data_IF_570383288878
#
_entry.id   IF_570383288878
#
_cell.length_a   1.000
_cell.length_b   1.000
_cell.length_c   1.000
_cell.angle_alpha   90.00
_cell.angle_beta   90.00
_cell.angle_gamma   90.00
#
_symmetry.space_group_name_H-M   'P 1'
#
loop_
_entity.id
_entity.type
_entity.pdbx_description
1 polymer ?
#
# COMPACT_ATOMS: atom_id res chain seq x y z
N UNK A 1 38.28 14.46 -8.72
CA UNK A 1 36.86 14.51 -8.73
C UNK A 1 36.07 13.61 -10.00
N UNK A 2 35.18 12.33 -9.15
CA UNK A 2 34.47 11.78 -9.96
C UNK A 2 33.30 13.16 -9.90
N UNK A 3 32.85 12.99 -11.67
CA UNK A 3 31.36 13.77 -11.69
C UNK A 3 30.25 12.32 -11.24
N UNK A 4 29.71 12.66 -10.09
CA UNK A 4 28.33 11.94 -9.81
C UNK A 4 27.31 12.50 -10.89
N UNK A 5 27.34 11.58 -11.76
CA UNK A 5 26.31 11.94 -13.07
C UNK A 5 25.23 11.33 -11.96
N UNK A 6 24.18 12.07 -11.80
CA UNK A 6 22.50 11.75 -10.92
C UNK A 6 21.99 11.08 -11.94
N UNK A 7 22.08 9.55 -12.07
CA UNK A 7 20.96 9.16 -13.26
C UNK A 7 19.86 10.00 -12.99
N UNK A 8 19.16 10.34 -14.10
CA UNK A 8 18.08 11.43 -14.08
C UNK A 8 16.93 10.09 -13.32
N UNK A 9 16.01 10.71 -12.55
CA UNK A 9 15.20 9.95 -12.05
C UNK A 9 13.77 9.60 -12.72
N UNK A 10 13.98 9.21 -14.43
CA UNK A 10 13.22 8.86 -14.94
C UNK A 10 13.21 7.48 -15.48
N UNK A 11 11.87 6.57 -15.59
CA UNK A 11 12.41 4.77 -15.71
C UNK A 11 12.90 5.07 -17.32
N UNK A 12 13.43 3.66 -17.81
CA UNK A 12 13.59 3.13 -18.36
C UNK A 12 12.68 3.30 -19.84
N UNK A 13 11.19 2.39 -19.33
CA UNK A 13 10.46 2.15 -20.01
C UNK A 13 9.49 3.32 -19.71
N UNK A 14 8.86 4.12 -20.63
CA UNK A 14 7.75 5.33 -20.16
C UNK A 14 7.07 5.38 -21.43
N UNK A 15 5.65 5.74 -20.98
CA UNK A 15 4.51 6.13 -22.21
C UNK A 15 5.11 7.22 -23.13
N UNK A 16 4.87 7.16 -24.01
CA UNK A 16 5.33 8.04 -25.06
C UNK A 16 5.28 9.63 -24.87
N UNK A 17 4.02 10.21 -24.41
CA UNK A 17 3.07 11.34 -23.80
C UNK A 17 3.70 11.98 -22.64
N UNK A 18 4.55 11.49 -22.11
CA UNK A 18 5.07 11.66 -20.64
C UNK A 18 6.24 11.96 -20.86
N UNK A 19 6.54 13.05 -20.51
CA UNK A 19 8.32 14.13 -20.56
C UNK A 19 8.70 14.68 -18.67
N UNK A 20 9.86 15.03 -18.41
CA UNK A 20 10.50 15.17 -17.33
C UNK A 20 10.72 14.62 -16.29
N UNK A 21 11.08 14.64 -15.14
CA UNK A 21 11.52 13.77 -14.25
C UNK A 21 10.77 13.26 -13.44
N UNK A 22 11.14 12.40 -12.31
CA UNK A 22 9.81 11.87 -11.75
C UNK A 22 10.71 12.74 -10.16
N UNK A 23 9.43 13.22 -9.61
CA UNK A 23 10.16 13.42 -8.13
C UNK A 23 10.41 12.49 -7.14
N UNK A 24 11.41 12.94 -6.47
CA UNK A 24 12.18 11.58 -5.33
C UNK A 24 11.77 12.59 -3.71
N UNK A 25 10.66 11.72 -3.43
CA UNK A 25 10.45 11.88 -1.93
C UNK A 25 10.53 10.73 -0.74
N UNK A 26 10.49 10.79 0.57
CA UNK A 26 10.53 9.60 1.77
C UNK A 26 8.62 9.90 1.83
N UNK A 27 8.26 8.67 2.00
CA UNK A 27 6.42 8.77 2.13
C UNK A 27 6.46 9.47 3.25
N UNK A 28 7.34 9.70 4.56
CA UNK A 28 6.64 10.50 5.71
C UNK A 28 6.10 12.01 5.20
N UNK A 29 6.69 12.57 4.17
CA UNK A 29 6.71 13.66 3.57
C UNK A 29 5.43 14.09 2.95
N UNK A 30 4.90 12.87 1.84
CA UNK A 30 3.56 12.87 1.16
C UNK A 30 2.59 11.84 1.55
N UNK A 31 2.24 11.30 2.40
CA UNK A 31 1.49 10.39 2.72
C UNK A 31 1.30 11.14 4.36
N UNK A 32 -0.02 10.67 4.97
CA UNK A 32 -0.33 9.96 6.52
C UNK A 32 -0.21 8.80 6.75
N UNK A 33 0.09 8.66 7.85
CA UNK A 33 0.05 7.13 8.50
C UNK A 33 -1.13 6.95 9.57
N UNK A 34 -2.23 5.70 9.47
CA UNK A 34 -2.69 5.65 10.37
C UNK A 34 -2.98 4.43 10.81
N UNK A 35 -3.60 4.09 12.27
CA UNK A 35 -3.07 2.38 12.47
C UNK A 35 -4.56 1.83 12.19
N UNK A 36 -5.02 0.34 11.07
CA UNK A 36 -6.39 -0.07 11.23
C UNK A 36 -6.94 -0.71 13.05
N UNK A 37 -8.04 -0.64 12.88
CA UNK A 37 -8.76 -1.02 14.33
C UNK A 37 -9.14 -2.86 14.38
N UNK A 38 -8.92 -3.09 16.04
CA UNK A 38 -9.07 -4.85 15.62
C UNK A 38 -10.28 -5.09 15.31
N UNK A 39 -10.03 -5.78 14.10
CA UNK A 39 -11.68 -6.60 14.02
C UNK A 39 -11.17 -8.25 14.19
N UNK A 40 -11.69 -9.02 14.95
CA UNK A 40 -11.06 -10.15 14.94
C UNK A 40 -11.65 -11.12 13.90
N UNK A 41 -11.40 -12.27 13.68
CA UNK A 41 -11.84 -12.86 12.64
C UNK A 41 -13.15 -13.75 12.75
N UNK A 42 -13.29 -13.85 14.40
CA UNK A 42 -14.89 -14.30 14.79
C UNK A 42 -16.25 -12.88 14.55
N UNK A 43 -15.16 -11.63 14.19
CA UNK A 43 -16.09 -10.55 14.43
C UNK A 43 -16.60 -10.54 12.69
N UNK A 44 -16.97 -11.36 11.56
CA UNK A 44 -16.94 -11.24 10.64
C UNK A 44 -18.13 -12.27 10.44
N UNK A 45 -19.01 -11.60 9.28
CA UNK A 45 -20.34 -12.07 9.14
C UNK A 45 -20.55 -11.50 7.78
N UNK A 46 -22.22 -12.55 7.55
CA UNK A 46 -22.70 -12.85 5.98
C UNK A 46 -22.60 -11.47 5.43
N UNK A 47 -23.31 -10.78 6.59
CA UNK A 47 -24.16 -9.31 5.89
C UNK A 47 -23.05 -8.13 7.13
N UNK A 48 -23.31 -6.93 6.83
CA UNK A 48 -22.78 -5.99 7.08
C UNK A 48 -21.89 -4.53 6.28
N UNK A 49 -21.04 -4.53 6.65
CA UNK A 49 -20.06 -3.22 6.42
C UNK A 49 -19.20 -3.97 5.82
N UNK A 50 -18.67 -4.04 5.00
CA UNK A 50 -17.49 -4.73 4.08
C UNK A 50 -16.23 -4.01 4.60
N UNK A 51 -15.53 -5.24 4.92
CA UNK A 51 -14.05 -5.08 5.84
C UNK A 51 -12.92 -5.72 5.09
N UNK A 52 -11.44 -5.68 5.59
CA UNK A 52 -10.49 -6.09 5.66
C UNK A 52 -9.59 -6.52 6.78
N UNK A 53 -9.09 -7.40 6.87
CA UNK A 53 -8.51 -8.21 7.74
C UNK A 53 -6.94 -8.17 7.12
N UNK A 54 -6.00 -8.28 8.33
CA UNK A 54 -4.57 -7.97 8.00
C UNK A 54 -4.26 -9.61 7.16
N UNK A 55 -4.42 -10.31 7.70
CA UNK A 55 -4.36 -12.13 7.39
C UNK A 55 -5.01 -11.76 5.68
N UNK A 56 -5.85 -10.73 5.31
CA UNK A 56 -6.30 -11.45 3.54
C UNK A 56 -5.32 -10.74 2.59
N UNK A 57 -4.36 -9.66 3.05
CA UNK A 57 -3.58 -9.67 2.07
C UNK A 57 -2.84 -10.53 1.64
N UNK A 58 -2.20 -11.40 2.47
CA UNK A 58 -1.60 -12.86 1.90
C UNK A 58 -2.39 -13.98 1.34
N UNK A 59 -3.52 -13.87 2.21
CA UNK A 59 -4.65 -14.91 1.30
C UNK A 59 -5.49 -14.96 0.43
N UNK A 60 -5.93 -13.91 0.14
CA UNK A 60 -7.15 -13.25 -0.72
C UNK A 60 -6.58 -12.30 -1.80
N UNK A 61 -6.17 -11.21 -1.68
CA UNK A 61 -5.74 -10.10 -2.34
C UNK A 61 -4.52 -10.69 -2.94
N UNK A 62 -4.97 -10.59 -4.39
CA UNK A 62 -3.35 -11.10 -5.37
C UNK A 62 -2.94 -10.13 -6.15
N UNK A 63 -3.52 -9.08 -5.99
CA UNK A 63 -3.25 -7.84 -7.05
C UNK A 63 -3.02 -6.39 -6.02
N UNK A 64 -2.46 -5.50 -6.80
CA UNK A 64 -2.06 -4.31 -6.03
C UNK A 64 -3.76 -3.27 -5.51
N UNK A 65 -4.68 -4.29 -6.06
CA UNK A 65 -5.98 -3.05 -5.80
C UNK A 65 -7.00 -4.23 -5.33
N UNK A 66 -7.48 -3.47 -4.37
CA UNK A 66 -8.65 -4.66 -3.94
C UNK A 66 -9.84 -4.39 -4.09
N UNK A 67 -9.99 -4.98 -5.80
CA UNK A 67 -11.41 -4.64 -6.78
C UNK A 67 -12.60 -4.82 -5.67
N UNK A 68 -12.58 -6.04 -5.49
CA UNK A 68 -14.02 -6.44 -4.74
C UNK A 68 -13.45 -6.98 -3.19
N UNK A 69 -14.12 -6.23 -1.80
CA UNK A 69 -14.31 -6.66 -0.80
C UNK A 69 -14.47 -8.09 -0.34
N UNK A 70 -13.62 -8.73 0.11
CA UNK A 70 -14.30 -9.96 -0.01
C UNK A 70 -15.34 -10.34 1.72
N UNK A 71 -14.66 -9.62 2.74
CA UNK A 71 -15.40 -10.10 3.98
C UNK A 71 -15.88 -8.68 4.73
N UNK A 72 -17.29 -9.00 5.31
CA UNK A 72 -18.09 -8.38 5.93
C UNK A 72 -18.15 -8.45 7.21
N UNK A 73 -18.48 -7.14 7.90
CA UNK A 73 -18.97 -7.54 10.01
C UNK A 73 -20.46 -6.81 10.16
N UNK A 74 -20.43 -7.04 11.01
CA UNK A 74 -21.51 -6.30 11.97
C UNK A 74 -21.17 -6.05 12.72
N UNK A 75 -19.60 -5.82 13.64
CA UNK A 75 -19.42 -4.98 14.49
C UNK A 75 -19.33 -3.94 14.43
N UNK A 76 -20.02 -3.15 15.70
CA UNK A 76 -20.17 -1.58 15.68
C UNK A 76 -19.37 -1.15 16.95
N UNK A 77 -18.63 -0.49 16.69
CA UNK A 77 -17.66 0.65 17.86
C UNK A 77 -17.27 2.23 17.38
N UNK A 78 -17.20 3.14 18.14
CA UNK A 78 -16.46 4.03 17.65
C UNK A 78 -15.29 4.50 17.83
N UNK A 79 -14.58 3.38 17.47
CA UNK A 79 -13.28 3.26 17.36
C UNK A 79 -12.55 2.69 16.01
N UNK A 80 -13.40 2.32 15.11
CA UNK A 80 -13.41 1.60 13.89
C UNK A 80 -12.93 2.81 12.96
N UNK A 81 -11.93 2.04 11.91
CA UNK A 81 -11.10 2.75 11.12
C UNK A 81 -11.70 2.32 9.71
N UNK A 82 -12.30 3.63 8.93
CA UNK A 82 -12.41 3.54 7.58
C UNK A 82 -11.54 3.82 7.03
N UNK A 83 -11.36 3.25 5.27
CA UNK A 83 -11.08 3.54 4.34
C UNK A 83 -11.35 4.60 4.03
N UNK A 84 -10.10 6.17 3.61
CA UNK A 84 -10.98 6.44 2.38
C UNK A 84 -10.43 6.33 1.45
N UNK A 85 -11.24 6.75 -0.06
CA UNK A 85 -10.38 6.19 -1.80
C UNK A 85 -9.51 6.32 -2.11
N UNK A 86 -8.79 5.30 -2.61
CA UNK A 86 -7.35 5.25 -2.83
C UNK A 86 -6.51 5.16 -1.53
N UNK A 87 -6.68 4.87 -0.48
CA UNK A 87 -5.87 4.38 0.68
C UNK A 87 -5.34 3.09 0.07
N UNK A 88 -3.85 3.01 1.18
CA UNK A 88 -2.94 2.01 0.71
C UNK A 88 -2.84 1.39 2.28
N UNK A 89 -3.21 -0.12 2.24
CA UNK A 89 -3.22 -0.69 3.34
C UNK A 89 -1.57 -1.39 3.46
N UNK A 90 -1.29 -1.82 4.60
CA UNK A 90 0.21 -2.45 4.60
C UNK A 90 -0.21 -3.13 5.89
N UNK A 91 0.53 -4.70 6.03
CA UNK A 91 0.31 -5.45 7.42
C UNK A 91 1.77 -5.08 8.11
N UNK A 92 1.14 -5.01 9.48
CA UNK A 92 2.37 -4.51 10.48
C UNK A 92 2.94 -5.64 11.23
N UNK A 93 2.45 -7.25 10.49
CA UNK A 93 3.21 -8.17 11.01
C UNK A 93 2.87 -9.15 9.76
N UNK A 94 4.36 -9.91 9.93
CA UNK A 94 4.05 -11.19 8.58
C UNK A 94 4.98 -12.42 9.21
N UNK A 95 4.97 -13.46 8.54
CA UNK A 95 5.91 -14.65 9.00
C UNK A 95 7.41 -14.58 8.15
N UNK A 96 7.87 -13.83 7.51
CA UNK A 96 8.92 -13.29 6.48
C UNK A 96 8.83 -12.12 6.30
N UNK A 97 9.79 -11.15 6.15
CA UNK A 97 10.37 -9.78 5.52
C UNK A 97 9.61 -10.07 4.31
N UNK A 98 9.81 -10.60 3.06
CA UNK A 98 9.27 -10.57 1.98
C UNK A 98 8.36 -10.59 2.03
N UNK A 99 6.99 -11.07 2.63
CA UNK A 99 5.49 -11.34 2.63
C UNK A 99 5.07 -9.95 3.81
N UNK A 100 5.72 -9.39 4.42
CA UNK A 100 5.11 -8.00 5.34
C UNK A 100 5.35 -6.97 4.34
N UNK A 101 6.20 -7.00 3.20
CA UNK A 101 6.72 -5.98 2.31
C UNK A 101 5.57 -6.46 0.72
N UNK A 102 4.39 -5.98 1.40
CA UNK A 102 3.10 -6.43 0.50
C UNK A 102 2.02 -5.65 1.39
N UNK A 103 1.41 -5.19 0.00
CA UNK A 103 0.70 -3.69 -0.09
C UNK A 103 -0.86 -3.73 -0.91
N UNK A 104 -1.66 -3.10 -0.57
CA UNK A 104 -3.20 -3.19 -1.28
C UNK A 104 -3.71 -1.90 -1.37
N UNK A 105 -4.25 -0.97 -2.45
CA UNK A 105 -4.98 -0.07 -2.60
C UNK A 105 -6.28 -0.43 -2.35
N UNK A 106 -7.21 0.16 -1.41
CA UNK A 106 -8.24 0.64 -1.58
C UNK A 106 -9.05 1.39 -2.00
N UNK A 107 -9.53 1.33 -3.09
CA UNK A 107 -10.61 2.43 -4.24
C UNK A 107 -11.46 2.84 -4.15
N UNK A 108 -11.98 2.39 -2.48
CA UNK A 108 -13.47 2.57 -1.91
C UNK A 108 -13.10 3.57 -0.40
N UNK A 109 -14.44 4.27 -0.55
CA UNK A 109 -14.52 4.79 1.02
C UNK A 109 -15.46 3.90 1.46
N UNK A 110 -15.16 3.99 3.04
CA UNK A 110 -15.90 3.19 4.00
C UNK A 110 -15.71 1.82 3.90
N UNK A 111 -14.71 1.06 3.66
CA UNK A 111 -14.20 -0.10 3.93
C UNK A 111 -13.80 -0.27 5.43
N UNK A 112 -14.17 -0.98 6.18
CA UNK A 112 -13.37 -1.10 7.66
C UNK A 112 -12.38 -1.78 8.06
N UNK A 113 -11.29 -1.13 8.20
CA UNK A 113 -10.23 -1.73 8.13
C UNK A 113 -9.57 -1.96 9.63
N UNK A 114 -9.32 -3.65 9.32
CA UNK A 114 -8.79 -4.43 10.46
C UNK A 114 -7.80 -4.28 11.45
N UNK A 115 -7.08 -4.48 12.72
CA UNK A 115 -5.89 -4.25 13.41
C UNK A 115 -4.71 -4.94 12.56
N UNK A 116 -3.71 -4.64 13.18
CA UNK A 116 -2.51 -5.04 12.79
C UNK A 116 -2.49 -4.26 11.23
N UNK A 117 -2.59 -3.24 10.49
CA UNK A 117 -2.89 -2.60 9.37
C UNK A 117 -2.39 -1.25 9.23
N UNK A 118 -1.23 -0.77 8.77
CA UNK A 118 -0.76 0.42 8.38
C UNK A 118 -1.70 1.34 7.35
N UNK A 119 -2.29 2.09 7.60
CA UNK A 119 -3.41 3.12 6.79
C UNK A 119 -2.45 4.11 6.02
N UNK A 120 -2.17 4.00 4.72
CA UNK A 120 -1.09 4.94 4.51
C UNK A 120 -2.46 6.24 2.81
N UNK A 121 -2.58 6.89 3.68
CA UNK A 121 -3.58 8.08 2.81
C UNK A 121 -2.33 9.32 2.41
N UNK A 122 -2.21 9.38 0.97
CA UNK A 122 -1.85 10.37 -0.17
C UNK A 122 -2.77 11.32 -1.08
N UNK A 123 -2.30 12.15 -1.63
CA UNK A 123 -2.74 12.79 -2.60
C UNK A 123 -2.31 11.55 -4.16
N UNK A 124 -1.65 10.74 -4.13
CA UNK A 124 -0.82 10.23 -5.07
C UNK A 124 -1.73 8.64 -5.37
N UNK A 125 -2.29 8.69 -6.43
CA UNK A 125 -2.79 7.59 -6.85
C UNK A 125 -2.53 6.37 -5.94
N UNK A 126 -3.10 5.71 -5.01
CA UNK A 126 -3.02 4.60 -4.44
C UNK A 126 -2.80 3.12 -5.21
N UNK A 127 -3.25 2.72 -6.02
CA UNK A 127 -2.96 1.56 -6.67
C UNK A 127 -1.12 1.65 -7.37
N UNK A 128 -1.03 3.39 -8.17
CA UNK A 128 0.67 3.34 -8.19
C UNK A 128 1.18 3.30 -7.06
N UNK A 129 1.18 3.67 -5.73
CA UNK A 129 2.14 3.74 -4.49
C UNK A 129 1.78 2.09 -4.44
N UNK A 130 0.88 0.97 -4.15
CA UNK A 130 0.98 0.11 -3.75
C UNK A 130 2.14 -0.73 -5.15
N UNK A 131 1.49 -0.16 -6.35
CA UNK A 131 2.61 -1.52 -7.05
C UNK A 131 4.28 -1.02 -7.16
N UNK A 132 4.29 0.64 -6.37
CA UNK A 132 5.83 0.48 -6.35
C UNK A 132 5.96 -0.24 -4.92
N UNK A 133 5.62 -0.22 -4.03
CA UNK A 133 5.83 -0.74 -2.49
C UNK A 133 5.79 -2.78 -3.11
N UNK A 134 4.80 -3.24 -3.98
CA UNK A 134 5.01 -4.46 -3.95
C UNK A 134 6.17 -4.77 -5.07
N UNK A 135 6.45 -3.99 -5.87
CA UNK A 135 7.91 -4.32 -6.39
C UNK A 135 9.12 -3.48 -6.33
N UNK A 136 9.29 -2.54 -6.97
CA UNK A 136 10.39 -1.26 -6.56
C UNK A 136 11.22 -1.45 -5.16
N UNK A 137 10.15 -0.92 -4.09
CA UNK A 137 10.40 -0.77 -2.95
C UNK A 137 10.01 -2.17 -2.00
N UNK A 138 9.74 -3.07 -2.37
CA UNK A 138 9.79 -4.56 -1.80
C UNK A 138 10.77 -4.45 -0.38
N UNK A 139 11.89 -5.17 -1.50
CA UNK A 139 13.48 -4.95 -0.73
C UNK A 139 13.75 -4.12 0.28
N UNK A 140 13.57 -2.57 -0.14
CA UNK A 140 13.63 -1.74 1.09
C UNK A 140 13.08 -2.03 2.69
N UNK A 141 11.61 -2.36 2.26
CA UNK A 141 10.66 -2.35 3.12
C UNK A 141 10.51 -3.59 4.20
N UNK A 142 11.35 -4.91 3.24
CA UNK A 142 11.88 -5.93 3.61
C UNK A 142 12.81 -5.63 4.71
N UNK A 143 13.81 -4.90 4.30
CA UNK A 143 15.47 -4.71 5.07
C UNK A 143 15.10 -3.67 6.13
N UNK A 144 13.50 -3.44 6.61
CA UNK A 144 13.51 -2.82 7.51
C UNK A 144 12.07 -3.11 8.82
N UNK A 145 11.89 -4.46 8.60
CA UNK A 145 11.17 -5.10 9.11
C UNK A 145 12.08 -6.01 10.05
N UNK A 146 11.80 -6.08 11.62
CA UNK A 146 12.44 -6.36 12.17
C UNK A 146 11.61 -7.75 13.04
N UNK A 147 12.55 -8.59 13.39
CA UNK A 147 11.88 -9.90 14.37
C UNK A 147 12.73 -11.21 13.78
N UNK A 148 12.12 -12.50 14.48
CA UNK A 148 12.75 -13.87 14.05
C UNK A 148 11.76 -14.61 13.51
N UNK A 149 11.07 -14.83 14.60
CA UNK A 149 9.64 -15.83 14.25
C UNK A 149 8.61 -14.84 13.57
N UNK A 150 8.19 -13.74 14.12
CA UNK A 150 7.47 -12.74 13.33
C UNK A 150 8.05 -11.55 13.35
N UNK A 151 8.00 -11.30 12.34
CA UNK A 151 8.09 -9.87 11.82
C UNK A 151 7.32 -8.59 12.22
N UNK A 152 8.01 -7.34 12.67
CA UNK A 152 7.09 -6.18 12.48
C UNK A 152 7.28 -5.15 11.47
N UNK A 153 6.66 -4.54 11.21
CA UNK A 153 7.10 -3.45 10.48
C UNK A 153 6.44 -1.84 10.69
N UNK A 154 7.19 -1.53 11.62
CA UNK A 154 6.42 0.09 11.73
C UNK A 154 6.48 1.06 10.89
N UNK A 155 5.07 2.18 10.68
CA UNK A 155 4.70 2.76 10.30
C UNK A 155 6.26 4.10 10.76
N UNK A 156 6.97 4.37 11.95
CA UNK A 156 7.98 5.41 11.64
C UNK A 156 9.22 5.15 10.74
N UNK A 157 9.55 3.85 10.29
CA UNK A 157 10.05 3.02 9.45
C UNK A 157 9.72 3.31 7.86
N UNK A 158 8.31 3.12 7.70
CA UNK A 158 7.73 3.07 6.54
C UNK A 158 7.70 4.38 5.76
N UNK A 159 7.48 5.56 6.90
CA UNK A 159 7.79 6.84 6.84
C UNK A 159 9.60 7.69 5.95
N UNK A 160 10.14 6.77 6.21
CA UNK A 160 11.58 6.65 5.75
C UNK A 160 11.98 6.04 4.35
N UNK A 161 11.17 5.30 3.90
CA UNK A 161 11.27 4.85 2.11
C UNK A 161 10.92 5.93 1.30
N UNK A 162 12.00 5.77 0.24
CA UNK A 162 11.89 6.96 -0.98
C UNK A 162 10.98 6.13 -1.81
N UNK A 163 9.63 6.96 -2.40
CA UNK A 163 9.18 6.71 -3.47
C UNK A 163 9.43 7.61 -4.62
N UNK A 164 9.49 6.91 -5.41
CA UNK A 164 9.59 8.06 -6.97
C UNK A 164 7.77 7.70 -7.86
N UNK A 165 7.81 9.39 -8.16
CA UNK A 165 6.08 9.57 -8.59
C UNK A 165 6.38 10.70 -9.90
N UNK A 166 5.42 10.24 -10.63
CA UNK A 166 5.74 11.07 -12.08
C UNK A 166 3.68 12.13 -11.30
N UNK A 167 3.36 12.64 -12.80
CA UNK A 167 2.29 13.57 -12.76
C UNK A 167 1.26 12.76 -12.36
N UNK A 168 0.52 13.05 -11.85
CA UNK A 168 -0.82 12.37 -11.11
C UNK A 168 -1.27 11.99 -12.89
N UNK A 169 -1.48 12.03 -13.99
CA UNK A 169 -1.89 11.63 -14.89
C UNK A 169 -1.34 10.53 -15.44
N UNK A 170 -0.10 10.42 -15.08
CA UNK A 170 1.24 9.67 -15.36
C UNK A 170 1.08 8.40 -14.57
N UNK A 171 0.65 8.36 -13.13
CA UNK A 171 0.70 7.71 -11.95
C UNK A 171 -0.51 6.68 -12.45
N UNK A 172 -1.31 7.24 -12.75
CA UNK A 172 -2.83 6.52 -12.92
C UNK A 172 -2.81 5.95 -14.26
N UNK A 173 -1.79 6.26 -15.57
CA UNK A 173 -2.15 5.55 -16.34
C UNK A 173 -1.15 4.17 -16.66
N UNK A 174 -0.14 4.51 -15.68
CA UNK A 174 0.88 3.58 -14.98
C UNK A 174 -0.16 2.36 -14.69
N UNK A 175 -0.81 2.77 -13.26
CA UNK A 175 -1.57 1.87 -12.48
C UNK A 175 -2.73 1.31 -13.38
N UNK A 176 -3.65 1.85 -14.63
CA UNK A 176 -4.44 1.32 -15.47
C UNK A 176 -3.94 0.67 -16.80
N UNK A 177 -2.43 0.41 -16.43
CA UNK A 177 -1.55 -0.81 -17.38
C UNK A 177 -1.18 -1.85 -16.56
N UNK A 178 -0.75 -1.90 -15.37
CA UNK A 178 -0.27 -2.62 -14.34
C UNK A 178 -1.94 -3.29 -14.41
N UNK A 179 -2.90 -2.50 -13.52
CA UNK A 179 -3.96 -3.46 -13.49
C UNK A 179 -4.61 -4.45 -14.77
N UNK A 180 -3.98 -4.50 -16.02
CA UNK A 180 -4.49 -4.97 -17.45
C UNK A 180 -4.44 -5.76 -17.66
N UNK A 181 -2.76 -6.12 -17.04
CA UNK A 181 -1.86 -7.12 -17.48
C UNK A 181 -1.92 -8.24 -15.66
N UNK A 182 -2.73 -7.44 -14.66
CA UNK A 182 -3.03 -8.35 -13.64
C UNK A 182 -4.33 -9.14 -14.10
N UNK A 183 -5.12 -8.97 -15.08
CA UNK A 183 -6.50 -9.57 -15.25
C UNK A 183 -6.45 -10.95 -15.90
#
# INVERSE_FOLDING_TARGET
>A
MKSDKTTPNVPTLRFPNYNGEWQKTVMGKVCSFRKGYGIAKDDLSSDGTPCILYGELYTTYKTAIAKTIKSKTSIQSKSLVYSQKDDVIIPCSGETAEDIATSICVPYDGVLLGGDLTVVHSDLDGAFLSNQINSVRKYDIARIAQGKSIVHLQADELKKIFIFYPSIQEQRKISAFIDKIDE
#
